data_IF_001116774926
#
_entry.id   IF_001116774926
#
_cell.length_a   1.000
_cell.length_b   1.000
_cell.length_c   1.000
_cell.angle_alpha   90.00
_cell.angle_beta   90.00
_cell.angle_gamma   90.00
#
_symmetry.space_group_name_H-M   'P 1'
#
loop_
_entity.id
_entity.type
_entity.pdbx_description
1 polymer ?
#
# COMPACT_ATOMS: atom_id res chain seq x y z
N UNK A 1 6.23 12.33 21.16
CA UNK A 1 6.61 10.67 21.64
C UNK A 1 7.54 10.51 20.49
N UNK A 2 6.88 9.77 19.53
CA UNK A 2 7.44 9.71 17.53
C UNK A 2 8.44 10.56 17.41
N UNK A 3 8.97 11.32 17.69
CA UNK A 3 10.16 12.33 17.42
C UNK A 3 10.87 12.14 18.49
N UNK A 4 10.81 11.91 19.78
CA UNK A 4 12.08 11.67 20.72
C UNK A 4 12.92 9.85 20.63
N UNK A 5 12.37 8.95 20.04
CA UNK A 5 12.58 7.82 19.84
C UNK A 5 12.01 7.23 18.29
N UNK A 6 12.47 7.56 17.37
CA UNK A 6 12.40 7.59 15.74
C UNK A 6 11.95 5.64 15.42
N UNK A 7 10.75 5.36 15.69
CA UNK A 7 10.53 4.10 15.59
C UNK A 7 10.34 3.96 14.06
N UNK A 8 11.74 3.75 13.05
CA UNK A 8 11.58 3.55 11.92
C UNK A 8 10.68 2.53 11.04
N UNK A 9 10.06 1.37 12.70
CA UNK A 9 9.55 0.85 11.79
C UNK A 9 7.86 0.59 12.15
N UNK A 10 7.55 1.62 12.88
CA UNK A 10 5.85 1.47 12.89
C UNK A 10 5.35 2.18 11.54
N UNK A 11 5.20 1.46 10.86
CA UNK A 11 4.36 1.39 9.28
C UNK A 11 2.93 2.13 9.50
N UNK A 12 1.91 2.09 11.29
CA UNK A 12 1.10 3.02 11.17
C UNK A 12 1.76 4.69 11.29
N UNK A 13 2.48 4.79 11.71
CA UNK A 13 2.71 5.98 11.86
C UNK A 13 3.22 6.73 10.61
N UNK A 14 3.42 5.82 9.14
CA UNK A 14 3.96 5.98 8.26
C UNK A 14 1.88 6.02 7.22
N UNK A 15 1.62 5.02 7.97
CA UNK A 15 -0.05 5.28 7.27
C UNK A 15 -0.64 6.70 8.00
N UNK A 16 -0.44 6.96 9.02
CA UNK A 16 -1.57 8.13 9.47
C UNK A 16 -0.50 9.81 8.85
N UNK A 17 0.28 9.58 8.10
CA UNK A 17 1.29 10.86 7.18
C UNK A 17 -0.29 10.99 6.05
N UNK A 18 -0.45 9.49 5.32
CA UNK A 18 -1.39 10.00 4.28
C UNK A 18 -3.38 10.30 4.54
N UNK A 19 -3.40 9.89 6.15
CA UNK A 19 -4.51 10.25 6.42
C UNK A 19 -5.43 11.74 6.16
N UNK A 20 -6.37 12.00 5.94
CA UNK A 20 -7.19 12.96 5.66
C UNK A 20 -6.96 14.13 6.69
N UNK A 21 -6.55 14.22 7.67
CA UNK A 21 -6.44 14.79 8.68
C UNK A 21 -4.91 15.64 8.28
N UNK A 22 -4.12 14.67 8.26
CA UNK A 22 -2.54 15.30 8.04
C UNK A 22 -2.78 16.07 6.75
N UNK A 23 -3.51 15.73 5.36
CA UNK A 23 -3.84 16.23 4.24
C UNK A 23 -4.38 17.54 4.42
N UNK A 24 -5.33 18.15 5.24
CA UNK A 24 -6.27 18.90 5.72
C UNK A 24 -5.15 20.01 6.32
N UNK A 25 -4.16 19.45 7.01
CA UNK A 25 -3.67 20.15 8.02
C UNK A 25 -1.98 20.91 6.83
N UNK A 26 -1.94 20.09 5.77
CA UNK A 26 -1.08 20.57 4.55
C UNK A 26 -1.64 21.62 4.25
N UNK A 27 -2.61 21.71 3.46
CA UNK A 27 -3.52 22.10 2.89
C UNK A 27 -3.51 23.58 3.67
N UNK A 28 -3.89 24.09 5.09
CA UNK A 28 -4.61 24.81 6.35
C UNK A 28 -2.77 25.64 6.28
N UNK A 29 -1.62 25.03 6.26
CA UNK A 29 -0.40 25.46 6.10
C UNK A 29 0.05 25.87 4.92
N UNK A 30 -0.60 26.27 3.81
CA UNK A 30 -0.22 26.59 2.27
C UNK A 30 0.72 25.50 1.63
N UNK A 31 0.91 24.13 2.16
CA UNK A 31 1.62 23.30 1.30
C UNK A 31 0.80 22.63 0.51
N UNK A 32 0.11 23.38 -0.72
CA UNK A 32 -0.47 22.11 -1.56
C UNK A 32 0.15 21.28 -2.28
N UNK A 33 1.69 21.57 -2.72
CA UNK A 33 2.25 20.69 -3.23
C UNK A 33 2.49 18.66 -2.23
N UNK A 34 2.87 19.53 -1.42
CA UNK A 34 2.72 18.39 0.18
C UNK A 34 1.66 17.87 0.05
N UNK A 35 0.50 18.26 0.15
CA UNK A 35 -0.70 17.55 -0.28
C UNK A 35 -1.39 16.91 -0.82
N UNK A 36 -1.09 17.24 -2.01
CA UNK A 36 -1.13 16.53 -3.81
C UNK A 36 -0.36 15.18 -3.43
N UNK A 37 0.96 15.67 -2.99
CA UNK A 37 2.16 14.65 -2.87
C UNK A 37 1.32 13.22 -1.90
N UNK A 38 0.83 13.79 -0.67
CA UNK A 38 0.34 12.75 0.58
C UNK A 38 -1.06 11.69 0.01
N UNK A 39 -1.65 12.67 -0.81
CA UNK A 39 -2.72 12.06 -1.47
C UNK A 39 -2.73 10.99 -2.46
N UNK A 40 -2.04 11.88 -3.60
CA UNK A 40 -1.53 10.34 -4.44
C UNK A 40 -0.92 9.41 -4.27
N UNK A 41 -0.15 9.53 -3.45
CA UNK A 41 0.91 8.20 -2.86
C UNK A 41 0.10 7.50 -1.98
N UNK A 42 -0.29 8.36 -1.03
CA UNK A 42 -1.54 7.54 -0.17
C UNK A 42 -2.55 6.63 -0.89
N UNK A 43 -3.05 7.16 -2.07
CA UNK A 43 -4.39 6.23 -2.98
C UNK A 43 -2.86 5.23 -3.42
N UNK A 44 -2.16 5.57 -3.68
CA UNK A 44 -1.19 4.20 -4.66
C UNK A 44 -1.39 3.28 -3.39
N UNK A 45 -0.92 3.62 -2.10
CA UNK A 45 -0.92 2.53 -1.06
C UNK A 45 -2.05 1.89 -1.02
N UNK A 46 -3.34 2.57 -0.85
CA UNK A 46 -4.72 2.09 -0.74
C UNK A 46 -5.13 1.18 -1.93
N UNK A 47 -5.01 1.70 -2.90
CA UNK A 47 -5.07 0.54 -3.72
C UNK A 47 -4.26 -0.96 -3.83
N UNK A 48 -3.46 -0.89 -3.21
CA UNK A 48 -2.63 -2.34 -2.44
C UNK A 48 -4.17 -2.61 -0.72
N UNK A 49 -3.81 -1.48 -0.05
CA UNK A 49 -3.92 -1.99 1.03
C UNK A 49 -5.68 -2.28 1.24
N UNK A 50 -6.14 -1.42 0.43
CA UNK A 50 -7.88 -1.39 0.61
C UNK A 50 -8.91 -2.50 0.49
N UNK A 51 -9.68 -3.34 1.28
CA UNK A 51 -10.69 -4.35 0.69
C UNK A 51 -11.91 -4.22 0.18
N UNK A 52 -12.27 -3.33 -0.52
CA UNK A 52 -13.26 -2.68 -0.96
C UNK A 52 -12.95 -1.74 -2.19
N UNK A 53 -11.83 -1.59 -2.41
CA UNK A 53 -11.77 -0.64 -3.75
C UNK A 53 -11.63 -1.69 -5.12
N UNK A 54 -12.79 -1.02 -5.96
CA UNK A 54 -12.45 -2.39 -7.20
C UNK A 54 -11.59 -2.11 -8.41
N UNK A 55 -11.07 -3.06 -9.18
CA UNK A 55 -9.82 -3.37 -10.04
C UNK A 55 -9.63 -2.41 -11.06
N UNK A 56 -11.14 -1.37 -11.01
CA UNK A 56 -10.87 -0.21 -12.04
C UNK A 56 -9.91 1.13 -11.32
N UNK A 57 -10.73 1.00 -10.03
CA UNK A 57 -10.85 2.51 -9.19
C UNK A 57 -9.07 2.06 -9.13
N UNK A 58 -8.43 0.81 -8.70
CA UNK A 58 -6.69 0.56 -8.28
C UNK A 58 -6.00 1.06 -9.46
N UNK A 59 -6.19 0.55 -10.70
CA UNK A 59 -5.66 0.93 -11.48
C UNK A 59 -5.66 2.71 -11.68
N UNK A 60 -6.85 3.05 -11.65
CA UNK A 60 -6.63 4.32 -11.91
C UNK A 60 -5.58 5.09 -10.91
N UNK A 61 -5.76 4.70 -9.43
CA UNK A 61 -4.93 5.23 -8.50
C UNK A 61 -3.36 5.21 -8.61
N UNK A 62 -2.65 3.81 -9.38
CA UNK A 62 -1.58 3.23 -9.09
C UNK A 62 -1.03 4.11 -10.51
N UNK A 63 -2.23 4.05 -11.54
CA UNK A 63 -1.24 4.68 -12.74
C UNK A 63 -1.12 6.23 -12.50
N UNK A 64 -2.13 7.14 -11.91
CA UNK A 64 -2.47 8.32 -11.31
C UNK A 64 -0.83 8.73 -10.97
N UNK A 65 -0.39 7.63 -9.87
CA UNK A 65 0.78 8.02 -9.31
C UNK A 65 1.98 8.19 -10.17
N UNK A 66 2.05 6.84 -10.96
CA UNK A 66 2.91 6.71 -11.88
C UNK A 66 2.57 8.15 -12.64
N UNK A 67 2.37 8.60 -13.42
CA UNK A 67 2.20 9.66 -14.69
C UNK A 67 2.55 10.72 -13.47
N UNK A 68 1.99 11.34 -12.22
CA UNK A 68 2.54 12.12 -11.73
C UNK A 68 3.81 12.14 -11.17
N UNK A 69 4.87 11.15 -11.11
CA UNK A 69 5.72 10.68 -10.81
C UNK A 69 6.71 11.05 -12.32
N UNK A 70 6.52 10.53 -13.42
CA UNK A 70 7.06 11.17 -14.74
C UNK A 70 6.64 12.09 -14.97
N UNK A 71 5.77 12.95 -14.54
CA UNK A 71 6.25 14.84 -14.81
C UNK A 71 6.55 15.29 -14.36
N UNK A 72 6.45 15.09 -12.71
CA UNK A 72 7.55 15.55 -12.11
C UNK A 72 9.07 15.53 -12.36
N UNK A 73 9.22 14.10 -13.07
CA UNK A 73 11.03 13.86 -13.55
C UNK A 73 11.01 14.75 -14.51
N UNK A 74 10.09 14.66 -15.39
CA UNK A 74 10.44 15.40 -16.55
C UNK A 74 10.69 16.99 -16.26
N UNK A 75 9.85 17.36 -15.59
CA UNK A 75 10.08 19.17 -15.12
C UNK A 75 11.76 19.16 -14.44
N UNK A 76 11.99 18.77 -13.60
CA UNK A 76 12.74 18.38 -12.98
C UNK A 76 14.06 18.50 -13.75
N UNK A 77 14.23 17.92 -14.89
CA UNK A 77 14.88 17.95 -15.94
C UNK A 77 14.84 18.82 -17.13
N UNK A 78 13.78 19.22 -16.82
CA UNK A 78 13.52 20.69 -18.10
C UNK A 78 14.00 21.73 -17.45
N UNK A 79 13.78 22.40 -16.15
CA UNK A 79 14.12 23.52 -15.09
C UNK A 79 15.82 22.95 -14.40
N UNK A 80 16.48 21.82 -15.16
CA UNK A 80 17.75 21.75 -14.89
C UNK A 80 17.53 21.39 -13.21
N UNK A 81 17.23 21.13 -12.27
CA UNK A 81 16.81 20.50 -10.79
C UNK A 81 17.79 19.45 -10.82
N UNK A 82 18.51 19.22 -10.10
CA UNK A 82 19.49 17.67 -9.91
C UNK A 82 18.29 16.48 -9.23
N UNK A 83 17.75 15.38 -9.99
CA UNK A 83 16.79 14.76 -9.82
C UNK A 83 17.24 13.99 -8.33
N UNK A 84 18.79 13.47 -8.02
CA UNK A 84 18.92 13.15 -7.19
C UNK A 84 18.85 14.46 -5.53
N UNK A 85 18.48 15.02 -5.92
CA UNK A 85 17.92 15.89 -4.56
C UNK A 85 16.60 16.42 -4.50
N UNK A 86 15.58 16.59 -5.79
CA UNK A 86 14.22 17.06 -5.74
C UNK A 86 13.67 15.54 -6.08
N UNK A 87 13.77 14.70 -6.01
CA UNK A 87 12.26 13.72 -6.27
C UNK A 87 12.81 12.74 -5.49
N UNK A 88 12.06 11.71 -5.45
CA UNK A 88 11.91 10.01 -4.92
C UNK A 88 13.52 9.96 -4.88
N UNK A 89 13.72 9.08 -3.41
CA UNK A 89 15.36 8.37 -3.38
C UNK A 89 14.72 6.91 -4.70
N UNK A 90 15.91 7.18 -5.28
CA UNK A 90 16.37 5.65 -6.42
C UNK A 90 15.15 4.42 -6.26
N UNK A 91 15.70 3.82 -5.04
CA UNK A 91 14.75 2.66 -4.54
C UNK A 91 13.70 2.81 -4.93
N UNK A 92 12.98 3.74 -4.00
CA UNK A 92 11.62 4.27 -4.33
C UNK A 92 10.77 4.23 -5.19
N UNK A 93 11.46 5.33 -5.94
CA UNK A 93 11.20 5.48 -7.82
C UNK A 93 11.28 3.79 -7.82
N UNK A 94 12.00 3.15 -8.02
CA UNK A 94 11.38 1.94 -8.66
C UNK A 94 10.94 1.28 -7.76
N UNK A 95 10.77 0.84 -6.21
CA UNK A 95 9.56 0.08 -5.95
C UNK A 95 8.39 0.76 -6.30
N UNK A 96 8.22 1.88 -6.92
CA UNK A 96 6.92 2.31 -7.33
C UNK A 96 6.64 1.71 -8.84
N UNK A 97 7.67 1.82 -9.94
CA UNK A 97 7.40 1.19 -10.86
C UNK A 97 7.25 -0.59 -10.63
N UNK A 98 7.75 -1.10 -9.69
CA UNK A 98 7.53 -2.66 -9.35
C UNK A 98 5.85 -2.24 -8.73
N UNK A 99 5.67 -1.54 -8.24
CA UNK A 99 4.45 -2.02 -7.12
C UNK A 99 3.29 -2.04 -8.85
N UNK A 100 3.39 -0.45 -9.61
CA UNK A 100 2.83 0.10 -10.80
C UNK A 100 1.91 -1.30 -11.75
N UNK A 101 4.03 -1.78 -12.20
CA UNK A 101 3.06 -2.94 -13.26
C UNK A 101 3.27 -4.74 -12.35
N UNK A 102 3.33 -3.96 -11.25
CA UNK A 102 3.08 -5.51 -10.50
C UNK A 102 1.23 -5.48 -10.46
N UNK A 103 1.12 -4.68 -9.89
CA UNK A 103 -0.69 -4.49 -9.87
C UNK A 103 -1.37 -5.01 -10.53
N UNK A 104 -0.78 -4.09 -12.17
CA UNK A 104 -1.49 -4.14 -13.32
C UNK A 104 -1.35 -5.75 -13.86
N UNK A 105 -0.38 -6.39 -13.69
CA UNK A 105 0.29 -7.82 -14.08
C UNK A 105 -0.60 -8.48 -13.87
N UNK A 106 -0.66 -8.52 -12.38
CA UNK A 106 -1.89 -9.35 -11.59
C UNK A 106 -3.35 -9.27 -11.58
N UNK A 107 -4.05 -8.00 -11.75
CA UNK A 107 -5.12 -7.73 -12.63
C UNK A 107 -5.48 -8.70 -14.08
N UNK A 108 -4.52 -8.29 -15.04
CA UNK A 108 -4.53 -9.11 -16.19
C UNK A 108 -4.39 -10.52 -16.14
N UNK A 109 -3.35 -11.11 -15.59
CA UNK A 109 -2.93 -12.77 -15.49
C UNK A 109 -4.51 -13.18 -14.79
N UNK A 110 -5.05 -12.28 -13.65
CA UNK A 110 -6.41 -13.07 -13.16
C UNK A 110 -7.43 -13.06 -13.82
N UNK A 111 -7.28 -12.12 -15.14
CA UNK A 111 -8.40 -11.97 -15.88
C UNK A 111 -8.17 -12.95 -16.96
N UNK A 112 -7.51 -13.14 -17.60
CA UNK A 112 -6.83 -13.66 -18.86
C UNK A 112 -6.49 -15.43 -18.45
N UNK A 113 -6.36 -15.65 -17.08
CA UNK A 113 -5.12 -16.61 -17.13
C UNK A 113 -5.64 -17.94 -15.90
N UNK A 114 -6.70 -16.75 -15.17
CA UNK A 114 -7.20 -18.19 -13.65
C UNK A 114 -8.82 -18.10 -13.92
N UNK A 115 -8.77 -19.36 -13.18
CA UNK A 115 -10.17 -19.78 -12.69
C UNK A 115 -10.79 -18.56 -11.79
N UNK A 116 -12.38 -18.10 -12.14
CA UNK A 116 -12.83 -17.39 -11.37
C UNK A 116 -12.64 -16.93 -10.05
N UNK A 117 -11.39 -16.11 -9.52
CA UNK A 117 -11.19 -15.92 -8.37
C UNK A 117 -10.85 -14.58 -7.98
N UNK A 118 -11.26 -13.68 -6.85
CA UNK A 118 -11.25 -12.55 -6.70
C UNK A 118 -9.56 -12.68 -6.16
N UNK A 119 -9.26 -11.18 -6.97
CA UNK A 119 -7.48 -10.84 -6.55
C UNK A 119 -8.03 -10.02 -5.36
N UNK A 120 -6.71 -10.49 -4.60
CA UNK A 120 -6.70 -9.71 -3.07
C UNK A 120 -5.26 -9.32 -2.77
N UNK A 121 -4.80 -8.05 -3.32
CA UNK A 121 -3.68 -7.04 -3.76
C UNK A 121 -2.99 -7.17 -1.93
N UNK A 122 -3.82 -7.27 -1.18
CA UNK A 122 -3.28 -7.10 0.64
C UNK A 122 -2.35 -8.33 0.83
N UNK A 123 -2.67 -9.43 0.18
CA UNK A 123 -2.57 -11.10 0.64
C UNK A 123 -1.18 -11.02 -0.12
N UNK A 124 -0.37 -9.92 -1.16
CA UNK A 124 0.91 -10.46 -1.65
C UNK A 124 1.89 -9.53 -1.17
N UNK A 125 1.67 -8.81 0.00
CA UNK A 125 2.72 -8.16 1.02
C UNK A 125 3.52 -9.36 1.70
N UNK A 126 4.79 -9.10 2.14
CA UNK A 126 5.22 -9.95 3.19
C UNK A 126 4.31 -10.23 4.84
N UNK A 127 3.63 -8.97 5.05
CA UNK A 127 2.65 -9.05 6.39
C UNK A 127 2.55 -10.05 7.09
N UNK A 128 2.41 -11.21 6.49
CA UNK A 128 1.90 -12.06 7.12
C UNK A 128 3.06 -12.91 7.41
N UNK A 129 4.49 -12.93 6.64
CA UNK A 129 5.75 -13.56 7.25
C UNK A 129 6.30 -13.08 8.32
N UNK A 130 5.74 -11.49 8.60
CA UNK A 130 6.10 -10.55 9.68
C UNK A 130 5.74 -10.82 10.90
N UNK A 131 4.19 -11.85 10.28
CA UNK A 131 3.63 -11.69 11.68
C UNK A 131 4.20 -13.26 12.28
N UNK A 132 4.34 -14.53 11.49
CA UNK A 132 5.07 -15.65 11.36
C UNK A 132 6.23 -15.39 12.40
N UNK A 133 7.46 -13.97 12.21
CA UNK A 133 8.16 -14.41 12.66
C UNK A 133 8.24 -13.44 14.23
N UNK A 134 6.75 -12.75 14.68
CA UNK A 134 6.29 -11.90 15.41
C UNK A 134 5.85 -13.23 16.64
N UNK A 135 5.48 -14.02 16.17
CA UNK A 135 4.60 -15.35 17.00
C UNK A 135 5.54 -15.93 17.53
N UNK A 136 6.61 -16.60 16.63
CA UNK A 136 8.47 -17.28 16.70
C UNK A 136 8.77 -16.33 18.08
N UNK A 137 9.30 -14.88 18.03
CA UNK A 137 9.98 -14.15 19.07
C UNK A 137 9.20 -14.17 20.04
N UNK A 138 7.57 -14.26 20.08
CA UNK A 138 6.91 -13.99 21.59
C UNK A 138 6.98 -15.60 22.03
N UNK A 139 7.41 -16.52 21.45
CA UNK A 139 7.13 -17.61 22.42
C UNK A 139 9.28 -18.25 22.27
N UNK A 140 9.83 -17.94 21.60
CA UNK A 140 11.03 -18.10 21.78
C UNK A 140 11.86 -16.79 21.06
N UNK A 141 12.37 -15.83 21.75
CA UNK A 141 13.14 -14.57 21.46
C UNK A 141 13.88 -15.23 20.62
N UNK A 142 14.77 -16.08 21.21
CA UNK A 142 16.51 -16.12 20.15
C UNK A 142 15.85 -17.63 19.87
N UNK A 143 15.42 -18.22 18.68
CA UNK A 143 15.09 -19.21 17.94
C UNK A 143 16.56 -19.57 17.13
N UNK A 144 16.83 -21.07 17.24
CA UNK A 144 17.15 -21.38 15.62
C UNK A 144 16.24 -22.05 14.62
N UNK A 145 17.03 -22.20 13.67
CA UNK A 145 15.93 -23.03 12.80
C UNK A 145 15.62 -24.34 13.04
N UNK A 146 16.08 -24.83 13.98
CA UNK A 146 15.41 -26.42 14.77
C UNK A 146 14.23 -25.76 15.20
N UNK A 147 14.50 -24.87 15.96
CA UNK A 147 13.28 -24.59 16.77
C UNK A 147 12.13 -23.89 16.19
N UNK A 148 12.48 -23.29 15.12
CA UNK A 148 11.23 -22.88 14.03
C UNK A 148 10.53 -23.93 13.40
N UNK A 149 11.36 -24.94 12.78
CA UNK A 149 10.94 -26.36 12.42
C UNK A 149 10.03 -26.75 12.94
N UNK A 150 10.66 -27.27 14.70
CA UNK A 150 9.37 -27.79 15.59
C UNK A 150 8.26 -26.99 15.64
N UNK A 151 8.77 -25.45 15.81
CA UNK A 151 7.20 -24.45 16.37
C UNK A 151 5.99 -24.79 15.13
N UNK A 152 6.50 -25.11 13.92
CA UNK A 152 5.47 -25.29 13.16
C UNK A 152 4.26 -25.74 13.28
N UNK A 153 3.92 -26.87 14.05
CA UNK A 153 2.70 -27.20 14.36
C UNK A 153 1.98 -26.34 15.40
N UNK A 154 2.67 -25.67 16.29
CA UNK A 154 2.61 -24.64 16.94
C UNK A 154 1.87 -23.17 16.86
N UNK A 155 2.73 -22.73 15.78
CA UNK A 155 2.11 -21.74 14.33
C UNK A 155 0.94 -21.96 14.03
N UNK A 156 0.75 -23.14 13.20
CA UNK A 156 -0.49 -23.27 12.76
C UNK A 156 -1.61 -23.09 13.59
N UNK A 157 -1.53 -23.82 14.74
CA UNK A 157 -3.00 -23.95 15.85
C UNK A 157 -3.00 -21.96 16.18
N UNK A 158 -1.76 -21.48 16.16
CA UNK A 158 -2.00 -19.84 16.39
C UNK A 158 -2.55 -19.52 15.62
N UNK A 159 -1.96 -19.33 14.19
CA UNK A 159 -2.39 -18.56 12.86
C UNK A 159 -3.88 -18.91 12.38
N UNK A 160 -4.14 -19.94 13.08
CA UNK A 160 -5.61 -20.37 12.89
C UNK A 160 -6.31 -19.84 13.62
N UNK A 161 -6.48 -19.94 15.03
CA UNK A 161 -6.85 -18.71 15.93
C UNK A 161 -6.88 -17.82 15.99
N UNK A 162 -5.97 -16.79 15.55
CA UNK A 162 -5.66 -15.38 14.96
C UNK A 162 -6.85 -15.25 13.55
N UNK A 163 -6.41 -15.82 12.71
CA UNK A 163 -7.71 -16.11 11.63
C UNK A 163 -9.41 -15.75 11.83
N UNK A 164 -9.48 -16.71 13.22
CA UNK A 164 -10.70 -17.09 13.81
C UNK A 164 -11.35 -15.51 14.66
N UNK A 165 -9.93 -15.26 15.28
CA UNK A 165 -10.41 -13.46 16.04
C UNK A 165 -10.87 -13.03 15.44
N UNK A 166 -12.17 -12.37 15.38
CA UNK A 166 -12.67 -10.58 15.29
C UNK A 166 -11.55 -9.94 16.12
N UNK A 167 -11.14 -8.97 15.25
CA UNK A 167 -10.43 -8.17 15.73
C UNK A 167 -10.97 -6.99 16.11
N UNK A 168 -11.38 -7.20 17.62
CA UNK A 168 -12.04 -5.73 17.92
C UNK A 168 -11.22 -4.23 17.46
N UNK A 169 -11.58 -3.52 16.97
CA UNK A 169 -11.17 -2.38 16.30
C UNK A 169 -10.44 -1.12 17.87
N UNK A 170 -10.81 -1.43 18.82
CA UNK A 170 -10.66 -0.78 20.17
C UNK A 170 -9.66 -1.61 20.94
N UNK A 171 -9.33 -2.52 20.37
CA UNK A 171 -8.12 -2.85 20.89
C UNK A 171 -6.70 -2.48 20.13
N UNK A 172 -6.94 -2.33 19.31
CA UNK A 172 -5.55 -2.10 18.15
C UNK A 172 -5.08 -0.55 18.53
N UNK A 173 -5.98 0.65 19.39
CA UNK A 173 -5.52 1.72 19.78
C UNK A 173 -4.25 2.03 20.76
N UNK A 174 -4.36 0.60 21.97
CA UNK A 174 -3.63 0.74 23.51
C UNK A 174 -1.92 0.54 22.44
N UNK A 175 -1.44 -0.41 21.88
CA UNK A 175 -0.31 -0.69 22.18
C UNK A 175 0.74 -0.19 21.06
N UNK A 176 1.54 0.47 21.73
CA UNK A 176 2.84 1.51 20.56
C UNK A 176 3.90 0.63 20.36
N UNK A 177 3.19 -0.84 20.52
CA UNK A 177 4.47 -1.45 20.55
C UNK A 177 4.14 -2.57 19.65
N UNK A 178 4.41 -2.63 18.46
CA UNK A 178 4.17 -3.95 17.60
C UNK A 178 3.18 -3.88 16.32
N UNK A 179 3.38 -4.68 15.36
CA UNK A 179 2.70 -4.97 14.14
C UNK A 179 0.91 -5.38 14.27
N UNK A 180 0.33 -4.27 13.85
CA UNK A 180 -1.48 -4.75 13.60
C UNK A 180 -1.68 -6.29 12.94
N UNK A 181 -2.73 -6.61 13.85
CA UNK A 181 -2.90 -8.12 13.66
C UNK A 181 -3.95 -8.43 12.56
N UNK A 182 -4.42 -7.05 11.72
CA UNK A 182 -5.73 -6.77 11.30
C UNK A 182 -5.96 -7.59 9.96
N UNK A 183 -4.67 -7.89 9.92
CA UNK A 183 -4.68 -8.53 8.14
C UNK A 183 -5.13 -9.92 7.88
N UNK A 184 -5.61 -11.20 8.64
CA UNK A 184 -6.14 -12.15 8.54
C UNK A 184 -7.72 -11.45 8.58
N UNK A 185 -7.98 -10.82 9.39
CA UNK A 185 -9.52 -10.39 9.50
C UNK A 185 -10.15 -10.04 7.76
N UNK A 186 -10.51 -10.89 7.13
CA UNK A 186 -11.01 -10.92 5.57
C UNK A 186 -12.36 -10.20 5.88
N UNK A 187 -12.94 -9.99 6.95
CA UNK A 187 -14.73 -9.43 7.55
C UNK A 187 -14.40 -8.08 6.66
N UNK A 188 -16.00 -7.50 5.68
CA UNK A 188 -15.81 -6.50 5.19
C UNK A 188 -15.43 -6.75 3.66
N UNK A 189 -14.73 -7.39 3.32
CA UNK A 189 -13.90 -7.44 1.69
C UNK A 189 -14.85 -8.04 0.87
N UNK A 190 -15.12 -6.78 -0.10
CA UNK A 190 -16.14 -6.82 -1.42
C UNK A 190 -15.45 -7.47 -2.06
N UNK A 191 -15.64 -9.59 -1.73
CA UNK A 191 -15.32 -10.59 -2.91
C UNK A 191 -16.10 -10.44 -3.90
N UNK A 192 -17.03 -9.99 -4.23
CA UNK A 192 -18.03 -9.86 -5.57
C UNK A 192 -17.46 -8.77 -6.37
N UNK A 193 -17.21 -7.46 -5.95
CA UNK A 193 -16.17 -6.96 -6.42
C UNK A 193 -14.91 -7.00 -7.08
N UNK A 194 -14.08 -7.54 -5.94
CA UNK A 194 -12.76 -7.99 -6.07
C UNK A 194 -12.20 -9.25 -6.98
N UNK A 195 -13.86 -10.48 -7.60
CA UNK A 195 -13.61 -10.74 -8.74
C UNK A 195 -14.03 -10.24 -9.91
N UNK A 196 -14.81 -8.75 -10.17
CA UNK A 196 -14.53 -8.31 -11.34
C UNK A 196 -13.45 -7.77 -11.81
N UNK A 197 -13.11 -8.04 -13.14
CA UNK A 197 -11.66 -7.68 -13.70
C UNK A 197 -12.56 -6.93 -14.83
N UNK A 198 -11.86 -5.27 -14.99
CA UNK A 198 -12.18 -4.88 -16.18
C UNK A 198 -11.53 -5.23 -17.85
N UNK A 199 -12.72 -5.08 -18.56
CA UNK A 199 -11.88 -5.48 -19.42
C UNK A 199 -11.10 -4.45 -20.49
N UNK A 200 -10.12 -4.64 -21.42
CA UNK A 200 -9.24 -4.33 -21.62
C UNK A 200 -9.47 -2.54 -22.30
N UNK A 201 -10.44 -2.43 -22.99
CA UNK A 201 -10.95 -1.59 -23.54
C UNK A 201 -11.32 -0.15 -22.17
N UNK A 202 -11.54 -0.72 -20.47
CA UNK A 202 -11.88 0.30 -19.75
C UNK A 202 -10.24 0.47 -19.43
N UNK A 203 -9.47 -0.55 -19.21
CA UNK A 203 -7.78 -0.24 -19.00
C UNK A 203 -7.28 0.79 -19.50
N UNK A 204 -7.72 0.95 -20.36
CA UNK A 204 -6.94 1.90 -21.67
C UNK A 204 -7.81 3.43 -21.34
N UNK A 205 -8.92 3.46 -21.13
CA UNK A 205 -10.24 4.57 -20.83
C UNK A 205 -9.63 4.88 -19.35
N UNK A 206 -9.29 3.62 -18.43
CA UNK A 206 -8.38 4.53 -16.89
C UNK A 206 -7.60 5.20 -17.14
N UNK A 207 -6.79 4.70 -17.89
CA UNK A 207 -5.14 5.02 -18.38
C UNK A 207 -5.33 6.61 -19.02
N UNK A 208 -6.39 6.58 -20.05
CA UNK A 208 -5.98 7.73 -20.53
C UNK A 208 -6.25 9.07 -19.42
N UNK A 209 -7.78 8.66 -18.62
CA UNK A 209 -7.80 9.33 -17.38
C UNK A 209 -7.17 9.99 -16.49
N UNK A 210 -6.19 8.66 -16.35
CA UNK A 210 -5.35 9.23 -15.12
C UNK A 210 -4.28 10.11 -15.68
N UNK A 211 -3.58 9.89 -16.87
CA UNK A 211 -2.55 10.72 -17.57
C UNK A 211 -3.31 12.48 -17.73
N UNK A 212 -4.55 12.52 -18.14
CA UNK A 212 -5.26 13.46 -18.30
C UNK A 212 -5.43 14.57 -16.54
N UNK A 213 -5.77 13.67 -15.79
CA UNK A 213 -5.55 14.25 -14.15
C UNK A 213 -4.18 14.51 -13.88
N UNK A 214 -3.14 13.31 -14.00
CA UNK A 214 -2.00 14.16 -13.16
C UNK A 214 -1.38 15.43 -14.25
N UNK A 215 -1.94 15.53 -15.45
CA UNK A 215 -1.07 16.90 -16.24
C UNK A 215 -2.26 17.83 -15.85
N UNK A 216 -3.26 18.04 -15.43
CA UNK A 216 -4.00 19.06 -14.64
C UNK A 216 -3.76 19.17 -13.01
N UNK A 217 -3.19 18.37 -12.71
CA UNK A 217 -2.54 18.49 -11.04
C UNK A 217 -1.38 19.03 -11.29
N UNK A 218 -0.63 19.08 -12.34
CA UNK A 218 0.51 19.76 -12.27
C UNK A 218 0.76 21.04 -12.84
N UNK A 219 -0.40 21.66 -13.54
CA UNK A 219 -0.31 22.46 -14.28
C UNK A 219 -1.10 23.34 -13.06
N UNK A 220 -2.13 23.14 -12.25
CA UNK A 220 -2.06 23.73 -10.92
C UNK A 220 -1.05 23.83 -9.78
N UNK A 221 0.29 23.24 -9.83
CA UNK A 221 1.58 23.32 -9.13
C UNK A 221 2.23 24.37 -9.41
N UNK A 222 2.34 24.72 -10.75
CA UNK A 222 2.76 25.75 -11.49
C UNK A 222 4.24 25.07 -12.09
#
# INVERSE_FOLDING_TARGET
RDVDKLDRQDDRAAARLFSAASIQHAIECGHSGLAIFLFIFGEACDAYQSRTISHTQRIHMVLLAFFFKLIWKQFLTENRYPIARHFLSQDADNILDILVNGLLALIIIHRDHLDPFPLLPWTHGTEVNEHIFGLLRSTLPEFTIVDALQMIPKLDVRLLAACRRKIDAASLQRGGAGYAHTHFDSSGAALDTLSYFPPQEVIEQVAHLAWTEANAIWEVLG
#
